data_IF_022914644317
#
_entry.id   IF_022914644317
#
_cell.length_a   1.000
_cell.length_b   1.000
_cell.length_c   1.000
_cell.angle_alpha   90.00
_cell.angle_beta   90.00
_cell.angle_gamma   90.00
#
_symmetry.space_group_name_H-M   'P 1'
#
loop_
_entity.id
_entity.type
_entity.pdbx_description
1 polymer ?
#
# COMPACT_ATOMS: atom_id res chain seq x y z
N UNK A 1 -11.16 -11.30 -45.35
CA UNK A 1 -10.52 -12.21 -45.44
C UNK A 1 -8.96 -12.13 -45.08
N UNK A 2 -8.47 -11.79 -43.73
CA UNK A 2 -9.03 -12.29 -42.29
C UNK A 2 -8.10 -13.67 -42.20
N UNK A 3 -7.45 -13.78 -41.45
CA UNK A 3 -7.80 -12.75 -39.58
C UNK A 3 -6.31 -12.89 -39.29
N UNK A 4 -6.13 -11.85 -38.22
CA UNK A 4 -5.46 -11.40 -37.27
C UNK A 4 -5.47 -12.67 -36.25
N UNK A 5 -4.79 -13.03 -36.02
CA UNK A 5 -4.70 -14.38 -34.32
C UNK A 5 -4.74 -13.21 -33.78
N UNK A 6 -5.46 -12.65 -32.89
CA UNK A 6 -5.12 -11.98 -31.64
C UNK A 6 -4.34 -12.93 -30.52
N UNK A 7 -3.40 -12.99 -30.71
CA UNK A 7 -2.76 -13.54 -29.24
C UNK A 7 -3.72 -13.45 -27.60
N UNK A 8 -4.45 -14.02 -27.33
CA UNK A 8 -5.10 -13.84 -26.13
C UNK A 8 -3.89 -13.60 -24.67
N UNK A 9 -3.95 -12.49 -24.36
CA UNK A 9 -3.19 -13.02 -23.14
C UNK A 9 -3.50 -13.04 -21.97
N UNK A 10 -3.25 -14.58 -21.71
CA UNK A 10 -3.88 -15.37 -20.67
C UNK A 10 -3.83 -14.58 -19.22
N UNK A 11 -4.95 -14.06 -18.46
CA UNK A 11 -4.70 -13.51 -17.17
C UNK A 11 -5.23 -14.57 -16.29
N UNK A 12 -4.83 -14.94 -15.45
CA UNK A 12 -4.90 -16.45 -14.70
C UNK A 12 -5.14 -15.50 -13.34
N UNK A 13 -6.77 -15.56 -12.90
CA UNK A 13 -7.16 -15.14 -11.16
C UNK A 13 -6.64 -16.31 -10.43
N UNK A 14 -5.69 -16.21 -9.45
CA UNK A 14 -6.00 -17.17 -8.52
C UNK A 14 -5.73 -16.07 -6.98
N UNK A 15 -6.52 -17.29 -6.39
CA UNK A 15 -7.19 -16.30 -4.88
C UNK A 15 -6.28 -17.50 -3.56
N UNK A 16 -5.33 -16.58 -3.35
CA UNK A 16 -4.19 -17.64 -2.60
C UNK A 16 -4.44 -17.09 -0.58
N UNK A 17 -4.75 -17.60 0.47
CA UNK A 17 -4.75 -17.14 1.50
C UNK A 17 -3.35 -16.87 2.36
N UNK A 18 -3.64 -15.67 1.97
CA UNK A 18 -1.95 -15.01 2.41
C UNK A 18 -2.58 -14.42 3.69
N UNK A 19 -1.74 -14.69 5.30
CA UNK A 19 -1.82 -14.18 6.64
C UNK A 19 -3.65 -14.52 7.13
N UNK A 20 -3.92 -15.20 6.37
CA UNK A 20 -5.92 -15.79 6.64
C UNK A 20 -6.28 -15.22 6.17
N UNK A 21 -5.91 -14.11 4.82
CA UNK A 21 -7.25 -13.49 4.10
C UNK A 21 -6.80 -13.67 2.90
N UNK A 22 -8.23 -14.19 2.18
CA UNK A 22 -7.83 -14.44 0.77
C UNK A 22 -7.80 -13.27 -0.45
N UNK A 23 -6.33 -13.89 -0.79
CA UNK A 23 -5.49 -12.37 -1.78
C UNK A 23 -5.83 -12.78 -3.46
N UNK A 24 -6.69 -12.03 -3.72
CA UNK A 24 -6.36 -12.29 -4.77
C UNK A 24 -5.16 -11.58 -5.76
N UNK A 25 -4.78 -12.60 -6.68
CA UNK A 25 -3.01 -12.31 -7.34
C UNK A 25 -3.84 -12.70 -8.86
N UNK A 26 -3.84 -11.82 -9.59
CA UNK A 26 -4.09 -11.39 -10.77
C UNK A 26 -2.64 -11.87 -11.49
N UNK A 27 -2.16 -12.98 -12.63
CA UNK A 27 -1.15 -13.23 -12.96
C UNK A 27 -1.11 -13.40 -14.94
N UNK A 28 -0.17 -12.41 -15.00
CA UNK A 28 0.03 -12.42 -16.86
C UNK A 28 0.71 -13.20 -17.20
N UNK A 29 0.35 -14.76 -18.29
CA UNK A 29 1.13 -15.31 -19.00
C UNK A 29 1.00 -16.71 -18.46
N UNK A 30 1.69 -17.61 -18.78
CA UNK A 30 1.24 -19.48 -18.40
C UNK A 30 1.48 -19.32 -17.28
N UNK A 31 1.37 -20.30 -16.75
CA UNK A 31 0.66 -20.88 -15.37
C UNK A 31 0.17 -22.36 -14.82
N UNK A 32 0.51 -22.97 -14.05
CA UNK A 32 0.06 -24.24 -13.19
C UNK A 32 -0.87 -24.19 -12.42
N UNK A 33 -2.00 -24.23 -12.50
CA UNK A 33 -3.05 -24.52 -11.66
C UNK A 33 -2.86 -25.33 -10.10
N UNK A 34 -3.08 -24.93 -8.92
CA UNK A 34 -2.76 -26.14 -7.75
C UNK A 34 -3.64 -26.94 -7.02
N UNK A 35 -5.46 -26.02 -7.17
CA UNK A 35 -6.41 -26.33 -6.13
C UNK A 35 -7.47 -26.15 -6.88
N UNK A 36 -8.35 -26.89 -7.38
CA UNK A 36 -10.06 -27.36 -7.94
C UNK A 36 -10.84 -26.34 -6.97
N UNK A 37 -11.83 -25.59 -7.51
CA UNK A 37 -13.17 -25.39 -7.33
C UNK A 37 -13.80 -24.84 -6.10
N UNK A 38 -14.56 -23.22 -6.01
CA UNK A 38 -15.78 -22.75 -6.60
C UNK A 38 -17.07 -22.93 -5.83
N UNK A 39 -17.23 -22.07 -4.93
CA UNK A 39 -18.61 -21.39 -4.82
C UNK A 39 -18.37 -19.95 -4.01
N UNK A 40 -19.30 -18.68 -4.15
CA UNK A 40 -20.02 -18.25 -3.52
C UNK A 40 -19.27 -16.69 -3.43
N UNK A 41 -19.65 -15.77 -4.52
CA UNK A 41 -19.85 -14.39 -4.09
C UNK A 41 -18.68 -13.21 -2.88
N UNK A 42 -17.60 -12.99 -3.54
CA UNK A 42 -16.44 -11.95 -2.55
C UNK A 42 -16.04 -11.04 -3.27
N UNK A 43 -15.20 -9.99 -2.44
CA UNK A 43 -15.42 -8.23 -2.80
C UNK A 43 -13.74 -8.43 -3.42
N UNK A 44 -13.60 -7.46 -4.42
CA UNK A 44 -13.09 -5.98 -5.19
C UNK A 44 -11.84 -5.35 -3.83
N UNK A 45 -11.22 -6.40 -3.55
CA UNK A 45 -9.73 -5.35 -3.18
C UNK A 45 -8.66 -6.38 -3.60
N UNK A 46 -7.93 -5.73 -4.39
CA UNK A 46 -6.50 -6.49 -5.20
C UNK A 46 -5.60 -5.15 -3.96
N UNK A 47 -4.95 -6.50 -3.13
CA UNK A 47 -3.80 -6.36 -1.90
C UNK A 47 -2.33 -7.01 -2.53
N UNK A 48 -1.91 -6.54 -3.49
CA UNK A 48 -0.36 -7.11 -4.00
C UNK A 48 1.14 -7.35 -2.45
N UNK A 49 0.60 -8.52 -2.53
CA UNK A 49 1.54 -8.62 -1.58
C UNK A 49 3.07 -9.34 -1.91
N UNK A 50 3.98 -8.62 -2.69
CA UNK A 50 5.10 -9.01 -3.14
C UNK A 50 5.28 -10.08 -2.25
N UNK A 51 6.16 -11.15 -2.59
CA UNK A 51 7.42 -12.10 -2.32
C UNK A 51 7.99 -12.21 -2.91
N UNK A 52 9.49 -11.71 -3.21
CA UNK A 52 10.15 -12.18 -4.03
C UNK A 52 11.02 -13.11 -3.45
N UNK A 53 11.17 -14.57 -3.87
CA UNK A 53 12.05 -15.71 -3.68
C UNK A 53 13.85 -14.94 -3.36
N UNK A 54 13.88 -13.95 -4.12
CA UNK A 54 15.59 -13.51 -3.62
C UNK A 54 15.23 -12.32 -3.19
N UNK A 55 14.25 -12.04 -2.15
CA UNK A 55 14.56 -10.94 -0.81
C UNK A 55 15.29 -11.18 0.20
N UNK A 56 16.01 -12.27 0.30
CA UNK A 56 16.96 -12.33 0.97
C UNK A 56 18.09 -11.42 0.67
N UNK A 57 18.49 -11.33 -0.38
CA UNK A 57 19.45 -10.39 -0.88
C UNK A 57 19.30 -8.82 -0.77
N UNK A 58 18.59 -8.08 -0.57
CA UNK A 58 18.04 -6.89 -0.03
C UNK A 58 18.63 -6.84 0.71
N UNK A 59 19.13 -6.07 1.21
CA UNK A 59 19.74 -5.32 2.11
C UNK A 59 19.23 -4.42 2.88
N UNK A 60 18.26 -4.73 4.36
CA UNK A 60 17.63 -3.55 4.74
C UNK A 60 16.07 -4.48 4.15
N UNK A 61 15.82 -5.34 4.19
CA UNK A 61 14.70 -5.63 3.29
C UNK A 61 12.97 -5.28 3.79
N UNK A 62 12.99 -5.44 5.69
CA UNK A 62 12.57 -4.45 6.54
C UNK A 62 11.71 -2.97 6.20
N UNK A 63 13.24 -2.53 6.24
CA UNK A 63 13.19 -1.07 6.02
C UNK A 63 12.63 -0.31 4.72
N UNK A 64 12.28 0.70 5.44
CA UNK A 64 11.69 1.79 3.56
C UNK A 64 12.42 1.38 2.56
N UNK A 65 13.59 1.29 2.81
CA UNK A 65 15.03 1.55 1.62
C UNK A 65 14.29 -0.07 1.25
N UNK A 66 14.82 -1.04 1.79
CA UNK A 66 14.98 -2.10 1.08
C UNK A 66 13.15 -2.61 0.69
N UNK A 67 12.02 -2.49 1.16
CA UNK A 67 10.67 -2.30 0.61
C UNK A 67 10.44 -1.70 -0.78
N UNK A 68 11.36 -0.24 -0.72
CA UNK A 68 11.01 -0.27 -2.02
C UNK A 68 12.15 -0.50 -2.97
N UNK A 69 13.39 -0.97 -2.92
CA UNK A 69 14.09 -1.68 -3.98
C UNK A 69 13.34 -2.84 -4.64
N UNK A 70 13.04 -4.18 -3.05
CA UNK A 70 12.17 -4.93 -3.14
C UNK A 70 11.07 -5.01 -4.67
N UNK A 71 10.42 -3.77 -4.61
CA UNK A 71 9.06 -3.42 -5.39
C UNK A 71 9.91 -3.14 -6.94
N UNK A 72 11.19 -2.37 -7.02
CA UNK A 72 11.56 -2.54 -8.09
C UNK A 72 11.97 -3.18 -8.86
N UNK A 73 12.87 -3.98 -7.69
CA UNK A 73 13.50 -5.80 -8.51
C UNK A 73 12.37 -6.45 -8.86
N UNK A 74 11.19 -6.37 -8.66
CA UNK A 74 9.90 -7.51 -8.69
C UNK A 74 9.27 -6.65 -9.94
N UNK A 75 9.76 -5.65 -10.09
CA UNK A 75 8.49 -5.23 -11.48
C UNK A 75 9.51 -5.30 -12.62
N UNK A 76 10.68 -5.12 -12.49
CA UNK A 76 12.05 -5.33 -13.83
C UNK A 76 11.99 -6.58 -13.74
N UNK A 77 11.87 -7.90 -12.92
CA UNK A 77 11.93 -9.10 -13.13
C UNK A 77 10.76 -9.94 -13.29
N UNK A 78 9.78 -9.15 -13.42
CA UNK A 78 8.41 -9.74 -13.26
C UNK A 78 7.27 -9.41 -14.00
N UNK A 79 7.19 -8.17 -14.13
CA UNK A 79 6.46 -7.27 -15.52
C UNK A 79 7.18 -7.23 -17.04
N UNK A 80 6.53 -7.66 -17.66
CA UNK A 80 6.38 -7.56 -19.05
C UNK A 80 7.16 -6.20 -19.40
N UNK A 81 7.63 -5.51 -20.45
CA UNK A 81 8.56 -4.62 -20.55
C UNK A 81 7.30 -3.42 -21.43
N UNK A 82 6.36 -4.32 -22.24
CA UNK A 82 5.58 -4.19 -22.95
C UNK A 82 3.98 -3.48 -22.54
N UNK A 83 4.28 -3.95 -20.80
CA UNK A 83 2.59 -3.78 -19.93
C UNK A 83 2.70 -2.51 -20.01
N UNK A 84 1.67 -1.44 -19.88
CA UNK A 84 1.82 -0.45 -19.16
C UNK A 84 1.34 -0.49 -17.60
N UNK A 85 1.72 0.58 -17.35
CA UNK A 85 1.62 0.21 -15.36
C UNK A 85 0.63 1.46 -15.38
N UNK A 86 -0.34 1.30 -13.72
CA UNK A 86 -1.09 2.42 -12.90
C UNK A 86 -0.37 1.84 -11.78
N UNK A 87 0.41 2.94 -10.84
CA UNK A 87 0.92 2.51 -9.82
C UNK A 87 -0.39 3.79 -8.35
N UNK A 88 -0.74 2.47 -8.02
CA UNK A 88 -1.41 3.18 -6.52
C UNK A 88 -0.72 3.39 -5.58
N UNK A 89 -0.57 4.34 -4.81
CA UNK A 89 0.06 4.43 -3.25
C UNK A 89 -0.70 4.83 -2.31
N UNK A 90 -0.68 3.87 -1.29
CA UNK A 90 -1.96 4.65 0.14
C UNK A 90 -0.90 5.19 1.49
N UNK A 91 -1.12 5.97 2.15
CA UNK A 91 0.15 6.59 2.71
C UNK A 91 1.43 6.61 2.48
N UNK A 92 2.37 5.73 2.95
CA UNK A 92 3.76 5.88 2.58
C UNK A 92 4.07 4.79 1.22
N UNK A 93 3.27 3.92 0.77
CA UNK A 93 2.70 3.86 -0.45
C UNK A 93 2.80 4.27 -1.57
N UNK A 94 2.59 5.72 -0.90
CA UNK A 94 2.73 7.31 -2.08
C UNK A 94 3.84 7.46 -2.32
N UNK A 95 4.45 7.32 -1.03
CA UNK A 95 6.58 7.78 -0.96
C UNK A 95 6.99 6.64 -1.56
N UNK A 96 7.11 5.16 -1.86
CA UNK A 96 7.36 4.35 -2.05
C UNK A 96 7.34 4.32 -3.60
N UNK A 97 6.17 4.55 -4.44
CA UNK A 97 5.78 4.86 -5.43
C UNK A 97 6.12 5.75 -6.58
N UNK A 98 6.45 7.03 -5.20
CA UNK A 98 7.42 8.31 -6.12
C UNK A 98 9.04 7.96 -5.89
N UNK A 99 9.28 6.86 -5.31
CA UNK A 99 10.62 6.10 -5.24
C UNK A 99 11.03 5.31 -6.55
N UNK A 100 9.61 4.29 -7.12
CA UNK A 100 9.71 3.90 -7.82
C UNK A 100 9.92 4.58 -9.43
N UNK A 101 8.76 5.97 -9.60
CA UNK A 101 9.59 6.36 -10.99
C UNK A 101 10.76 6.96 -10.50
N UNK A 102 11.55 7.61 -9.64
CA UNK A 102 12.88 7.94 -9.43
C UNK A 102 13.43 7.31 -9.57
N UNK A 103 13.65 6.07 -9.30
CA UNK A 103 14.71 4.68 -9.80
C UNK A 103 14.48 4.04 -10.70
N UNK A 104 13.31 3.81 -11.23
CA UNK A 104 12.94 2.97 -12.49
C UNK A 104 12.38 3.53 -13.55
N UNK A 105 13.01 4.76 -14.39
CA UNK A 105 12.52 5.62 -15.01
C UNK A 105 11.98 4.84 -16.50
N UNK A 106 12.60 3.92 -16.91
CA UNK A 106 12.31 2.89 -18.05
C UNK A 106 10.87 2.17 -17.80
N UNK A 107 10.20 2.01 -16.65
CA UNK A 107 8.92 1.58 -15.59
C UNK A 107 8.05 2.23 -16.89
N UNK A 108 7.24 1.45 -17.71
CA UNK A 108 6.18 2.42 -18.80
C UNK A 108 4.70 2.59 -18.00
N UNK A 109 4.78 3.58 -16.93
CA UNK A 109 4.03 4.19 -15.76
C UNK A 109 3.26 5.13 -16.56
N UNK A 110 1.81 5.09 -17.04
CA UNK A 110 1.03 5.45 -17.56
C UNK A 110 0.24 6.39 -16.43
N UNK A 111 -0.20 6.53 -15.63
CA UNK A 111 -0.34 7.56 -14.81
C UNK A 111 -0.32 6.53 -13.28
N UNK A 112 -0.51 7.43 -12.12
CA UNK A 112 0.06 7.15 -10.41
C UNK A 112 -0.68 7.47 -9.58
N UNK A 113 -1.94 6.77 -8.85
CA UNK A 113 -2.55 7.74 -7.84
C UNK A 113 -2.03 7.50 -6.51
N UNK A 114 -1.68 8.48 -5.52
CA UNK A 114 -1.37 9.14 -4.20
C UNK A 114 -1.91 9.27 -3.49
N UNK A 115 -2.82 8.22 -2.83
CA UNK A 115 -3.90 8.46 -1.59
C UNK A 115 -3.54 8.46 -0.05
N UNK A 116 -4.07 9.55 0.28
CA UNK A 116 -3.93 9.86 1.43
C UNK A 116 -2.17 10.02 1.82
N UNK A 117 -1.44 10.76 1.16
CA UNK A 117 0.20 10.66 0.48
C UNK A 117 0.75 11.17 1.70
N UNK A 118 1.42 10.26 2.65
CA UNK A 118 2.44 10.20 3.66
C UNK A 118 4.01 10.81 2.68
N UNK A 119 3.82 11.67 2.27
CA UNK A 119 5.06 11.76 1.39
C UNK A 119 6.40 13.48 1.93
N UNK A 120 5.37 13.95 3.15
CA UNK A 120 6.44 14.78 3.61
C UNK A 120 6.19 15.05 4.96
N UNK A 121 7.06 15.72 5.67
CA UNK A 121 6.36 15.72 7.17
C UNK A 121 6.05 14.94 7.92
N UNK A 122 6.10 13.61 7.60
CA UNK A 122 5.22 12.64 8.71
C UNK A 122 5.38 12.60 10.19
N UNK A 123 6.88 12.94 10.65
CA UNK A 123 6.50 12.76 12.02
C UNK A 123 6.54 14.29 12.42
N UNK A 124 5.76 15.65 11.71
CA UNK A 124 5.09 16.90 12.59
C UNK A 124 3.68 16.96 11.76
N UNK A 125 3.11 15.88 11.55
CA UNK A 125 1.62 15.84 10.97
C UNK A 125 1.17 15.47 12.80
N UNK A 126 -0.13 15.61 12.94
CA UNK A 126 -0.87 15.62 13.89
C UNK A 126 -0.88 14.00 14.72
N UNK A 127 -0.76 13.20 14.06
CA UNK A 127 -0.29 11.51 14.68
C UNK A 127 1.15 11.36 14.28
N UNK A 128 1.63 12.25 13.18
CA UNK A 128 3.29 11.76 13.60
C UNK A 128 3.96 12.24 14.86
N UNK A 129 3.45 12.97 15.21
CA UNK A 129 4.05 13.62 16.76
C UNK A 129 3.50 13.07 17.95
N UNK A 130 2.54 12.14 17.85
CA UNK A 130 2.42 11.03 18.89
C UNK A 130 3.22 9.80 18.57
N UNK A 131 3.11 8.98 17.51
CA UNK A 131 3.62 7.93 16.75
C UNK A 131 5.23 7.93 17.20
N UNK A 132 5.53 9.05 16.53
CA UNK A 132 7.37 8.89 16.30
C UNK A 132 7.87 8.52 17.53
N UNK A 133 8.15 9.25 18.99
CA UNK A 133 8.28 9.03 20.15
C UNK A 133 8.02 7.33 20.84
N UNK A 134 7.27 6.80 19.88
CA UNK A 134 6.21 5.06 20.34
C UNK A 134 7.54 4.43 19.19
N UNK A 135 7.42 5.12 17.94
CA UNK A 135 8.37 3.98 17.15
C UNK A 135 9.89 4.11 17.03
N UNK A 136 10.18 5.56 17.61
CA UNK A 136 11.54 5.37 17.33
C UNK A 136 12.42 5.31 18.87
N UNK A 137 11.87 5.57 20.07
CA UNK A 137 12.66 5.10 21.11
C UNK A 137 12.19 4.37 21.63
N UNK A 138 10.69 3.74 21.61
CA UNK A 138 10.15 3.05 22.70
C UNK A 138 10.07 1.55 21.97
N UNK A 139 10.85 1.70 20.47
CA UNK A 139 10.34 0.19 20.15
C UNK A 139 11.13 -1.06 21.06
N UNK A 140 12.24 -0.86 21.45
CA UNK A 140 13.06 -1.67 22.15
C UNK A 140 12.22 -2.51 23.07
N UNK A 141 11.44 -1.22 23.78
CA UNK A 141 10.86 -1.82 24.65
C UNK A 141 9.25 -2.66 24.19
N UNK A 142 8.76 -2.12 23.60
CA UNK A 142 7.48 -2.85 22.80
C UNK A 142 8.14 -3.84 22.35
N UNK A 143 9.32 -4.59 21.93
CA UNK A 143 10.26 -5.91 21.36
C UNK A 143 10.14 -6.59 23.04
N UNK A 144 10.86 -6.35 23.52
CA UNK A 144 10.40 -6.60 24.94
C UNK A 144 9.38 -7.36 25.69
N UNK A 145 8.45 -6.60 25.45
CA UNK A 145 6.86 -6.76 25.74
C UNK A 145 6.53 -7.65 25.12
N UNK A 146 5.98 -7.08 23.70
CA UNK A 146 5.77 -8.25 22.99
C UNK A 146 6.78 -9.92 22.87
N UNK A 147 7.80 -9.91 23.03
CA UNK A 147 8.49 -11.23 22.83
C UNK A 147 8.05 -11.78 24.72
N UNK A 148 8.21 -11.04 25.77
CA UNK A 148 7.86 -11.64 26.55
C UNK A 148 5.76 -11.89 27.26
N UNK A 149 5.59 -10.87 26.71
CA UNK A 149 3.76 -11.03 27.08
C UNK A 149 3.16 -12.05 25.56
N UNK A 150 2.91 -12.31 24.47
CA UNK A 150 2.93 -12.76 23.34
C UNK A 150 3.13 -14.48 22.81
N UNK A 151 4.35 -13.77 22.80
CA UNK A 151 5.53 -15.76 22.59
C UNK A 151 4.92 -16.68 23.84
N UNK A 152 4.76 -16.47 25.26
CA UNK A 152 4.68 -17.86 25.90
C UNK A 152 2.55 -17.27 25.93
N UNK A 153 2.37 -16.76 25.74
CA UNK A 153 0.93 -16.48 25.49
C UNK A 153 -0.02 -17.25 23.98
N UNK A 154 -1.04 -18.65 25.30
CA UNK A 154 -2.12 -19.50 24.59
C UNK A 154 -2.55 -18.96 22.97
N UNK A 155 -2.72 -19.28 22.16
CA UNK A 155 -3.51 -18.77 20.92
C UNK A 155 -4.43 -18.48 20.75
N UNK A 156 -5.13 -18.99 21.99
CA UNK A 156 -6.55 -18.59 22.33
C UNK A 156 -6.50 -17.94 22.98
N UNK A 157 -6.10 -17.19 23.68
CA UNK A 157 -5.59 -16.07 24.55
C UNK A 157 -5.65 -14.54 23.59
N UNK A 158 -4.77 -15.08 22.78
CA UNK A 158 -4.11 -14.42 21.56
C UNK A 158 -5.96 -13.92 20.36
N UNK A 159 -6.06 -14.43 20.03
CA UNK A 159 -7.41 -14.95 19.42
C UNK A 159 -8.25 -14.11 20.24
N UNK A 160 -8.63 -14.40 21.51
CA UNK A 160 -9.94 -13.76 22.00
C UNK A 160 -9.56 -12.32 22.33
N UNK A 161 -8.05 -11.83 22.80
CA UNK A 161 -7.80 -10.21 23.07
C UNK A 161 -7.97 -9.74 21.34
N UNK A 162 -7.91 -10.28 19.91
CA UNK A 162 -8.30 -9.76 18.58
C UNK A 162 -9.33 -9.93 18.50
N UNK A 163 -10.37 -10.73 18.61
CA UNK A 163 -11.94 -10.23 18.88
C UNK A 163 -12.76 -9.27 19.37
N UNK A 164 -12.06 -9.29 21.15
CA UNK A 164 -11.96 -8.20 21.45
C UNK A 164 -11.79 -6.81 20.85
N UNK A 165 -10.43 -6.64 20.59
CA UNK A 165 -9.85 -5.34 19.57
C UNK A 165 -10.56 -5.07 18.29
N UNK A 166 -11.10 -6.16 17.55
CA UNK A 166 -11.78 -6.21 16.31
C UNK A 166 -13.28 -5.42 16.48
N UNK A 167 -14.10 -6.47 17.76
CA UNK A 167 -15.12 -5.52 18.06
C UNK A 167 -15.11 -4.28 18.65
N UNK A 168 -14.68 -3.88 18.98
CA UNK A 168 -13.80 -2.23 19.59
C UNK A 168 -14.11 -1.31 18.29
N UNK A 169 -13.03 -1.88 17.26
CA UNK A 169 -12.54 -0.87 16.31
C UNK A 169 -14.38 -1.59 15.24
N UNK A 170 -14.82 -2.04 15.57
CA UNK A 170 -16.01 -2.18 14.95
C UNK A 170 -15.21 -2.50 13.39
N UNK A 171 -14.57 -3.36 12.88
CA UNK A 171 -14.61 -4.23 12.10
C UNK A 171 -14.85 -5.32 11.82
N UNK A 172 -16.20 -5.70 11.30
CA UNK A 172 -16.57 -6.88 10.36
C UNK A 172 -15.24 -7.33 9.50
N UNK A 173 -14.44 -8.00 9.66
CA UNK A 173 -13.05 -8.99 9.14
C UNK A 173 -13.03 -10.36 9.03
N UNK A 174 -13.34 -10.41 8.00
CA UNK A 174 -12.79 -11.78 7.87
C UNK A 174 -11.33 -11.75 7.68
N UNK A 175 -11.04 -11.11 7.93
CA UNK A 175 -9.06 -10.53 8.17
C UNK A 175 -8.73 -11.58 9.25
N UNK A 176 -7.69 -12.73 8.88
CA UNK A 176 -7.27 -13.39 10.44
C UNK A 176 -6.07 -12.75 11.05
N UNK A 177 -6.33 -11.95 11.48
CA UNK A 177 -4.84 -10.57 12.29
C UNK A 177 -4.27 -11.77 13.34
N UNK A 178 -3.93 -12.89 12.93
CA UNK A 178 -3.70 -14.04 13.74
C UNK A 178 -2.38 -13.86 13.09
N UNK A 179 -2.02 -13.40 11.84
CA UNK A 179 -0.56 -13.40 11.32
C UNK A 179 -0.52 -11.54 11.58
N UNK A 180 -0.78 -10.77 11.59
CA UNK A 180 0.14 -9.57 12.10
C UNK A 180 0.32 -9.44 13.20
N UNK A 181 -0.26 -9.61 14.23
CA UNK A 181 -0.34 -9.87 15.52
C UNK A 181 1.60 -11.21 15.85
N UNK A 182 2.02 -11.32 14.99
CA UNK A 182 3.29 -12.00 15.46
C UNK A 182 4.10 -11.19 15.68
N UNK A 183 5.23 -11.57 16.60
CA UNK A 183 6.01 -10.38 17.25
C UNK A 183 6.78 -9.94 16.24
N UNK A 184 7.83 -10.92 15.49
CA UNK A 184 8.30 -10.42 14.25
C UNK A 184 7.61 -9.38 13.16
N UNK A 185 6.24 -9.30 13.16
CA UNK A 185 6.06 -8.53 12.26
C UNK A 185 5.49 -7.24 13.01
N UNK A 186 4.54 -7.26 14.37
CA UNK A 186 4.92 -5.69 14.83
C UNK A 186 6.20 -5.41 15.18
N UNK A 187 7.42 -6.30 15.00
CA UNK A 187 8.78 -5.64 14.88
C UNK A 187 9.16 -4.95 14.09
N UNK A 188 9.06 -5.63 12.71
CA UNK A 188 9.05 -5.00 10.92
C UNK A 188 8.34 -3.88 11.03
N UNK A 189 6.80 -4.19 11.74
CA UNK A 189 5.91 -2.68 11.25
C UNK A 189 6.39 -1.73 12.06
N UNK A 190 6.68 -1.67 13.20
CA UNK A 190 7.72 -0.93 14.32
C UNK A 190 9.41 -0.12 13.73
N UNK A 191 9.64 -1.35 13.09
CA UNK A 191 11.13 -0.75 12.48
C UNK A 191 10.87 0.16 11.05
N UNK A 192 10.40 -0.36 10.26
CA UNK A 192 9.60 0.12 9.17
C UNK A 192 9.13 1.74 9.05
N UNK A 193 8.06 1.84 10.10
CA UNK A 193 7.11 2.98 10.62
C UNK A 193 8.70 3.85 11.52
N UNK A 194 9.16 3.63 12.51
CA UNK A 194 10.01 4.32 12.16
C UNK A 194 11.23 4.82 11.24
N UNK A 195 11.82 4.57 10.54
CA UNK A 195 12.39 4.96 9.11
C UNK A 195 11.79 5.78 8.77
N UNK A 196 10.40 5.20 8.42
CA UNK A 196 9.50 6.78 7.55
C UNK A 196 9.03 7.68 8.32
N UNK A 197 9.36 7.83 9.80
CA UNK A 197 9.15 9.23 10.70
C UNK A 197 10.13 9.95 10.17
N UNK A 198 11.27 9.12 10.03
CA UNK A 198 13.02 9.99 10.17
C UNK A 198 13.19 10.17 8.62
N UNK A 199 12.85 9.49 7.31
CA UNK A 199 13.22 10.04 6.27
C UNK A 199 12.36 10.34 5.59
N UNK A 200 11.18 10.40 5.56
CA UNK A 200 9.68 11.34 4.76
C UNK A 200 9.95 12.54 5.47
N UNK A 201 10.61 13.63 5.73
CA UNK A 201 10.63 14.90 6.05
C UNK A 201 10.37 16.05 5.06
N UNK A 202 11.15 15.94 4.23
CA UNK A 202 10.98 16.85 2.80
C UNK A 202 10.46 16.31 1.65
N UNK A 203 9.40 16.83 0.96
CA UNK A 203 8.97 16.42 -0.36
C UNK A 203 9.95 16.50 -1.21
N UNK A 204 9.38 15.19 -2.03
CA UNK A 204 10.50 15.62 -3.26
C UNK A 204 9.59 16.37 -4.33
N UNK A 205 9.82 17.91 -4.53
CA UNK A 205 9.28 18.48 -5.71
C UNK A 205 10.11 18.48 -7.23
N UNK A 206 11.05 17.61 -7.08
CA UNK A 206 11.22 17.78 -8.86
C UNK A 206 10.75 16.16 -9.46
N UNK A 207 10.45 15.46 -8.76
CA UNK A 207 9.78 13.91 -8.69
C UNK A 207 8.51 14.62 -9.36
N UNK A 208 7.85 15.32 -8.31
CA UNK A 208 6.38 15.33 -8.92
C UNK A 208 7.06 16.41 -9.94
N UNK A 209 6.99 17.17 -10.34
CA UNK A 209 7.43 18.50 -11.15
C UNK A 209 7.22 17.47 -12.31
N UNK A 210 8.45 16.66 -12.43
CA UNK A 210 8.89 16.18 -13.46
C UNK A 210 7.83 14.73 -14.57
N UNK A 211 6.78 14.49 -13.60
CA UNK A 211 5.54 13.24 -13.26
C UNK A 211 4.10 14.09 -13.47
N UNK A 212 3.82 15.15 -12.86
CA UNK A 212 2.59 16.02 -12.69
C UNK A 212 1.52 15.51 -13.19
N UNK A 213 1.62 15.71 -14.65
CA UNK A 213 0.57 15.43 -15.42
C UNK A 213 0.47 13.98 -15.56
N UNK A 214 0.85 13.17 -14.82
CA UNK A 214 0.37 11.70 -14.75
C UNK A 214 0.35 11.25 -13.26
N UNK A 215 0.01 12.23 -12.24
CA UNK A 215 0.04 12.47 -10.83
C UNK A 215 -1.43 12.83 -10.81
N UNK A 216 -2.25 11.90 -9.79
CA UNK A 216 -3.44 12.24 -9.01
C UNK A 216 -3.21 12.19 -7.37
N UNK A 217 -3.58 13.54 -7.05
CA UNK A 217 -3.10 13.30 -5.50
C UNK A 217 -4.30 13.62 -5.01
N UNK A 218 -4.58 12.42 -3.72
CA UNK A 218 -5.81 12.53 -3.07
C UNK A 218 -6.00 12.53 -1.59
N UNK A 219 -6.40 13.72 -1.37
CA UNK A 219 -6.26 14.08 0.47
C UNK A 219 -7.78 13.77 1.12
N UNK A 220 -7.57 13.64 2.65
CA UNK A 220 -8.71 13.33 3.41
C UNK A 220 -9.09 14.42 4.08
N UNK A 221 -10.36 15.18 3.95
CA UNK A 221 -10.57 16.40 5.63
C UNK A 221 -10.34 15.75 6.69
N UNK A 222 -9.69 14.91 7.39
CA UNK A 222 -10.15 14.14 8.42
C UNK A 222 -9.12 13.88 8.78
N UNK A 223 -7.70 13.71 7.62
CA UNK A 223 -6.39 12.95 7.67
C UNK A 223 -5.75 13.62 8.72
N UNK A 224 -5.60 13.05 9.69
CA UNK A 224 -4.29 13.43 11.04
C UNK A 224 -2.91 12.89 10.78
N UNK A 225 -2.96 12.44 9.72
CA UNK A 225 -1.37 12.00 8.80
C UNK A 225 -0.75 12.90 8.05
N UNK A 226 -1.88 13.58 6.89
CA UNK A 226 -1.64 13.98 5.97
C UNK A 226 -2.66 15.31 6.24
N UNK A 227 -2.66 16.48 6.69
CA UNK A 227 -3.50 17.48 7.56
C UNK A 227 -3.82 18.39 6.04
N UNK A 228 -4.56 19.06 5.99
CA UNK A 228 -5.89 20.03 4.63
C UNK A 228 -4.04 20.62 4.50
N UNK A 229 -3.23 21.42 5.77
CA UNK A 229 -2.45 22.26 5.42
C UNK A 229 -1.33 21.06 4.36
N UNK A 230 -0.88 20.65 4.12
CA UNK A 230 -0.59 19.92 3.01
C UNK A 230 -1.15 19.54 1.69
N UNK A 231 -2.15 19.73 1.68
CA UNK A 231 -3.74 19.92 0.40
C UNK A 231 -2.92 21.15 0.11
N UNK A 232 -3.08 22.51 0.67
CA UNK A 232 -3.13 23.08 0.71
C UNK A 232 -1.54 23.93 -0.12
N UNK A 233 -0.80 23.64 0.60
CA UNK A 233 0.98 23.26 0.84
C UNK A 233 1.10 23.24 -1.23
N UNK A 234 0.89 21.53 -1.56
CA UNK A 234 0.68 21.38 -2.42
C UNK A 234 -0.31 21.64 -3.03
N UNK A 235 -0.98 22.22 -3.19
CA UNK A 235 -1.67 22.94 -4.39
C UNK A 235 -1.37 24.18 -5.11
N UNK A 236 -0.66 25.39 -3.78
CA UNK A 236 -0.13 26.44 -3.99
C UNK A 236 1.38 26.43 -5.06
N UNK A 237 1.46 25.12 -4.10
CA UNK A 237 3.18 24.93 -5.54
C UNK A 237 3.11 24.18 -7.16
N UNK A 238 2.11 23.54 -6.89
CA UNK A 238 1.40 22.72 -8.47
C UNK A 238 0.29 23.14 -8.62
N UNK A 239 -0.27 24.55 -9.14
CA UNK A 239 -2.03 24.62 -9.40
C UNK A 239 -2.05 23.59 -10.76
N UNK A 240 -1.19 23.63 -11.52
CA UNK A 240 -1.90 22.72 -13.15
C UNK A 240 -1.94 21.02 -12.39
N UNK A 241 -1.87 20.65 -11.19
CA UNK A 241 -1.76 19.04 -10.57
C UNK A 241 -3.03 18.84 -10.51
N UNK A 242 -3.28 17.60 -10.55
CA UNK A 242 -4.31 16.88 -10.22
C UNK A 242 -4.76 16.58 -8.74
N UNK A 243 -4.30 17.43 -8.35
CA UNK A 243 -4.85 17.59 -6.54
C UNK A 243 -6.26 17.84 -5.87
N UNK A 244 -6.28 16.60 -5.14
CA UNK A 244 -7.97 16.24 -4.96
C UNK A 244 -8.32 16.40 -3.03
N UNK A 245 -9.32 17.07 -2.64
CA UNK A 245 -9.40 16.83 -1.36
C UNK A 245 -10.65 16.14 -1.37
N UNK A 246 -10.78 15.64 -0.29
CA UNK A 246 -11.98 14.40 -0.15
C UNK A 246 -12.78 15.22 0.79
N UNK A 247 -14.07 16.11 0.93
CA UNK A 247 -15.02 16.01 2.02
C UNK A 247 -15.90 15.50 2.63
N UNK A 248 -15.96 14.00 1.87
CA UNK A 248 -16.77 12.65 2.85
C UNK A 248 -16.23 12.54 3.96
N UNK A 249 -14.97 13.08 4.56
CA UNK A 249 -14.91 12.40 6.05
C UNK A 249 -14.10 10.94 5.88
N UNK A 250 -13.60 10.71 5.05
CA UNK A 250 -12.91 9.22 4.87
C UNK A 250 -11.77 9.55 6.06
N UNK A 251 -11.34 8.51 6.82
CA UNK A 251 -10.06 8.47 7.72
C UNK A 251 -8.82 8.28 6.81
N UNK A 252 -8.01 8.47 7.12
CA UNK A 252 -6.66 8.00 6.32
C UNK A 252 -6.56 6.10 6.29
N UNK A 253 -6.85 5.50 7.10
CA UNK A 253 -7.11 4.20 7.15
C UNK A 253 -8.52 3.65 6.65
N UNK A 254 -8.82 4.37 5.66
CA UNK A 254 -9.81 4.15 4.94
C UNK A 254 -10.38 2.18 4.49
N UNK A 255 -9.43 1.62 4.62
CA UNK A 255 -9.26 0.14 4.38
C UNK A 255 -9.85 -0.55 4.76
N UNK A 256 -10.32 0.42 6.27
CA UNK A 256 -11.13 -0.99 6.84
C UNK A 256 -12.29 -0.62 7.04
N UNK A 257 -12.67 0.47 6.61
CA UNK A 257 -14.03 0.94 6.12
C UNK A 257 -15.16 1.38 5.16
N UNK A 258 -14.03 1.85 3.99
CA UNK A 258 -14.30 2.64 2.80
C UNK A 258 -13.38 2.27 1.70
N UNK A 259 -13.23 0.77 2.13
CA UNK A 259 -12.23 0.15 0.79
C UNK A 259 -13.23 0.48 -0.44
N UNK A 260 -14.21 -0.36 -0.28
CA UNK A 260 -15.03 0.01 -1.47
C UNK A 260 -15.54 0.95 -2.42
N UNK A 261 -15.41 2.16 -1.82
CA UNK A 261 -15.93 3.72 -2.11
C UNK A 261 -14.54 3.81 -2.69
N UNK A 262 -13.55 4.20 -1.81
CA UNK A 262 -12.33 4.48 -2.37
C UNK A 262 -12.49 3.32 -4.19
N UNK A 263 -12.28 2.10 -3.68
CA UNK A 263 -11.79 1.47 -5.07
C UNK A 263 -12.91 1.91 -6.26
N UNK A 264 -14.18 1.69 -6.16
CA UNK A 264 -15.17 2.52 -7.00
C UNK A 264 -14.86 3.45 -7.67
N UNK A 265 -14.58 4.42 -6.76
CA UNK A 265 -14.04 5.42 -7.05
C UNK A 265 -12.70 5.53 -8.25
N UNK A 266 -11.88 5.10 -7.58
CA UNK A 266 -10.37 4.91 -8.83
C UNK A 266 -10.89 3.97 -9.76
N UNK A 267 -11.39 2.91 -9.85
CA UNK A 267 -11.65 2.16 -11.24
C UNK A 267 -12.45 3.72 -11.88
N UNK A 268 -13.20 4.29 -11.66
CA UNK A 268 -14.00 5.49 -12.42
C UNK A 268 -12.94 5.88 -13.22
N UNK A 269 -12.03 6.82 -11.86
CA UNK A 269 -10.79 7.76 -12.62
C UNK A 269 -10.06 6.98 -13.51
N UNK A 270 -9.54 5.66 -13.58
CA UNK A 270 -8.73 4.64 -14.13
C UNK A 270 -9.40 4.59 -15.56
N UNK A 271 -10.88 4.07 -15.59
CA UNK A 271 -11.58 3.76 -16.92
C UNK A 271 -11.39 5.62 -17.77
N UNK A 272 -11.66 6.59 -16.77
CA UNK A 272 -11.32 7.86 -17.49
C UNK A 272 -10.34 8.43 -18.24
N UNK A 273 -9.02 7.88 -17.06
CA UNK A 273 -7.47 8.04 -17.53
C UNK A 273 -7.07 6.88 -18.80
N UNK A 274 -7.79 6.04 -19.37
CA UNK A 274 -7.56 5.21 -19.86
C UNK A 274 -8.61 5.71 -21.33
N UNK A 275 -9.44 6.17 -21.25
CA UNK A 275 -10.49 6.34 -22.54
C UNK A 275 -9.67 8.03 -23.08
N UNK A 276 -8.42 8.47 -22.91
CA UNK A 276 -8.00 9.41 -23.44
C UNK A 276 -6.48 8.95 -23.72
N UNK A 277 -5.87 7.66 -23.68
CA UNK A 277 -5.01 7.41 -24.64
C UNK A 277 -5.38 6.38 -25.45
#
# INVERSE_FOLDING_TARGET
MDSKIEEEIIVHEEFLQCGGVETQVVKCGPWTDLVNDQNVNRPKMLIFIITDPNAQEIKDIYGLRGQIEHKIAFLRSQVPKDVKLILIGHSVGSYMVLQILKHAPELPVIHTFLLFPTIERMAESPTGRIATPLLCWFRYALYVTDYLLLTPCPDIVKSWLINIVLRVINLKTELTLMNVIQPFCLANAAYLGAQEMMTIVKRDDDIIKEHLSKLTFYYGTSDSWCPTKYYEDIKKDFPEGDIRLCEKNIPHAFVFRFSQDIADMIATWVKDNLSKI
#
